data_IF_159520875288
#
_entry.id   IF_159520875288
#
_cell.length_a   1.000
_cell.length_b   1.000
_cell.length_c   1.000
_cell.angle_alpha   90.00
_cell.angle_beta   90.00
_cell.angle_gamma   90.00
#
_symmetry.space_group_name_H-M   'P 1'
#
loop_
_entity.id
_entity.type
_entity.pdbx_description
1 polymer ?
#
# COMPACT_ATOMS: atom_id res chain seq x y z
N UNK A 1 5.66 4.12 -5.26
CA UNK A 1 4.46 3.24 -5.16
C UNK A 1 4.75 1.80 -4.45
N UNK A 2 4.46 1.63 -3.50
CA UNK A 2 5.36 0.16 -2.51
C UNK A 2 4.52 -0.67 -2.77
N UNK A 3 3.69 -1.56 -3.82
CA UNK A 3 2.87 -2.26 -4.22
C UNK A 3 3.39 -3.79 -3.28
N UNK A 4 2.94 -3.76 -2.42
CA UNK A 4 3.40 -5.61 -2.12
C UNK A 4 2.27 -6.11 -1.18
N UNK A 5 1.70 -7.39 -1.66
CA UNK A 5 0.86 -8.11 -1.13
C UNK A 5 1.06 -9.09 0.24
N UNK A 6 2.39 -8.65 0.64
CA UNK A 6 2.99 -8.70 2.33
C UNK A 6 3.13 -7.71 2.54
N UNK A 7 3.29 -7.32 3.91
CA UNK A 7 3.38 -6.46 4.61
C UNK A 7 5.02 -6.41 5.51
N UNK A 8 5.37 -6.84 5.45
CA UNK A 8 6.73 -7.57 6.68
C UNK A 8 7.35 -7.74 5.74
N UNK A 9 8.94 -7.39 6.33
CA UNK A 9 9.81 -8.43 5.51
C UNK A 9 10.89 -7.51 4.57
N UNK A 10 12.25 -7.43 4.28
CA UNK A 10 13.03 -6.90 3.56
C UNK A 10 12.48 -6.11 1.93
N UNK A 11 11.34 -6.71 1.69
CA UNK A 11 10.45 -6.56 0.77
C UNK A 11 9.19 -6.61 0.78
N UNK A 12 8.67 -5.93 1.95
CA UNK A 12 7.25 -5.85 2.22
C UNK A 12 6.66 -4.53 2.40
N UNK A 13 5.78 -4.34 2.14
CA UNK A 13 5.00 -2.84 2.16
C UNK A 13 5.28 -1.62 2.71
N UNK A 14 5.60 -2.41 4.44
CA UNK A 14 6.39 -1.11 5.09
C UNK A 14 7.74 -0.69 4.83
N UNK A 15 9.08 -1.80 4.50
CA UNK A 15 9.86 -1.21 4.30
C UNK A 15 10.26 -0.18 2.73
N UNK A 16 9.26 -0.80 1.99
CA UNK A 16 9.16 -0.06 0.90
C UNK A 16 8.92 1.77 1.20
N UNK A 17 7.66 1.60 1.54
CA UNK A 17 7.34 2.89 2.15
C UNK A 17 7.80 3.32 3.20
N UNK A 18 9.11 3.00 3.83
CA UNK A 18 9.81 4.11 4.94
C UNK A 18 10.84 4.23 4.05
N UNK A 19 11.03 3.69 3.06
CA UNK A 19 12.33 4.76 1.98
C UNK A 19 11.55 5.37 1.51
N UNK A 20 10.24 5.68 0.88
CA UNK A 20 9.73 6.88 0.35
C UNK A 20 9.70 8.20 1.63
N UNK A 21 8.90 7.32 3.09
CA UNK A 21 8.94 8.64 3.89
C UNK A 21 9.98 9.30 4.01
N UNK A 22 11.32 8.43 4.14
CA UNK A 22 12.53 8.65 4.88
C UNK A 22 12.71 9.81 3.47
N UNK A 23 12.56 9.85 2.02
CA UNK A 23 12.59 10.85 1.26
C UNK A 23 12.00 11.80 1.16
N UNK A 24 10.54 11.71 2.03
CA UNK A 24 9.88 13.23 2.13
C UNK A 24 10.26 14.10 3.42
N UNK A 25 10.86 13.52 4.39
CA UNK A 25 11.46 13.96 5.48
C UNK A 25 13.00 14.55 5.05
N UNK A 26 13.62 14.48 3.88
CA UNK A 26 14.85 15.03 3.32
C UNK A 26 14.33 16.31 3.14
N UNK A 27 15.60 16.94 2.98
CA UNK A 27 15.21 18.92 2.45
C UNK A 27 13.70 18.92 2.97
N UNK A 28 13.02 18.82 4.05
CA UNK A 28 11.51 19.43 4.53
C UNK A 28 10.30 19.49 3.43
N UNK A 29 10.47 18.40 2.23
CA UNK A 29 9.72 18.58 1.42
C UNK A 29 7.82 18.13 1.72
N UNK A 30 7.23 19.08 1.64
CA UNK A 30 5.65 19.19 2.02
C UNK A 30 5.05 18.56 1.18
N UNK A 31 5.28 17.15 1.19
CA UNK A 31 4.34 16.15 0.03
C UNK A 31 3.76 15.12 1.63
N UNK A 32 2.79 15.05 0.67
CA UNK A 32 1.37 13.70 1.16
C UNK A 32 1.54 12.67 0.78
N UNK A 33 1.59 11.38 1.27
CA UNK A 33 2.01 10.11 1.17
C UNK A 33 0.79 9.55 0.92
N UNK A 34 0.44 8.64 0.21
CA UNK A 34 -0.57 7.32 0.01
C UNK A 34 0.11 6.39 -0.11
N UNK A 35 -0.47 5.57 0.34
CA UNK A 35 0.31 4.09 0.18
C UNK A 35 -0.91 3.24 -0.84
N UNK A 36 -0.17 3.08 -2.02
CA UNK A 36 -0.66 2.10 -2.74
C UNK A 36 -1.13 0.91 -3.03
N UNK A 37 -1.95 -0.03 -3.28
CA UNK A 37 -1.99 -1.42 -3.53
C UNK A 37 -2.47 -1.76 -4.92
N UNK A 38 -2.15 -2.19 -5.26
CA UNK A 38 -2.57 -3.55 -6.57
C UNK A 38 -3.32 -4.39 -6.58
N UNK A 39 -4.55 -4.40 -7.35
CA UNK A 39 -5.54 -5.61 -7.51
C UNK A 39 -5.35 -6.64 -9.03
N UNK A 40 -5.10 -5.91 -9.73
CA UNK A 40 -4.81 -6.15 -11.20
C UNK A 40 -3.87 -7.15 -11.44
N UNK A 41 -4.02 -8.32 -12.44
CA UNK A 41 -3.10 -9.02 -12.58
C UNK A 41 -1.69 -8.66 -13.15
N UNK A 42 -0.59 -8.56 -12.37
CA UNK A 42 0.52 -7.85 -12.33
C UNK A 42 1.38 -8.99 -11.81
N UNK A 43 2.90 -8.94 -12.76
CA UNK A 43 4.03 -9.88 -11.89
C UNK A 43 5.05 -9.09 -11.85
N UNK A 44 5.49 -9.28 -10.60
CA UNK A 44 5.57 -10.59 -9.70
C UNK A 44 4.52 -11.13 -9.28
N UNK A 45 3.95 -11.55 -8.91
CA UNK A 45 2.69 -12.23 -7.33
C UNK A 45 2.86 -10.99 -6.58
N UNK A 46 3.84 -11.12 -6.09
CA UNK A 46 4.20 -10.86 -4.65
C UNK A 46 4.05 -8.83 -4.60
N UNK A 47 3.39 -8.70 -6.12
CA UNK A 47 3.38 -6.88 -5.54
C UNK A 47 1.43 -6.71 -6.19
N UNK A 48 0.97 -7.69 -6.04
CA UNK A 48 -0.74 -8.09 -6.70
C UNK A 48 -1.33 -8.23 -5.24
N UNK A 49 -2.54 -8.42 -5.23
CA UNK A 49 -3.94 -8.86 -4.92
C UNK A 49 -4.74 -9.69 -5.78
N UNK A 50 -4.16 -9.77 -6.73
CA UNK A 50 -4.86 -10.57 -7.97
C UNK A 50 -4.97 -11.89 -7.44
N UNK A 51 -5.79 -12.90 -7.59
CA UNK A 51 -6.09 -13.74 -6.97
C UNK A 51 -5.87 -14.25 -5.31
N UNK A 52 -6.17 -13.17 -4.67
CA UNK A 52 -6.29 -12.78 -3.26
C UNK A 52 -7.77 -12.74 -2.70
N UNK A 53 -8.32 -13.00 -1.49
CA UNK A 53 -8.57 -12.82 -0.93
C UNK A 53 -9.67 -11.26 -0.72
N UNK A 54 -10.57 -10.92 -0.82
CA UNK A 54 -10.53 -9.41 -0.31
C UNK A 54 -10.09 -9.24 1.30
N UNK A 55 -10.81 -10.26 2.04
CA UNK A 55 -10.40 -10.45 3.65
C UNK A 55 -8.60 -9.74 3.77
N UNK A 56 -7.93 -10.66 2.70
CA UNK A 56 -6.26 -10.82 2.95
C UNK A 56 -6.24 -8.93 2.66
N UNK A 57 -6.75 -8.59 1.19
CA UNK A 57 -6.64 -6.71 1.37
C UNK A 57 -7.20 -6.11 2.48
N UNK A 58 -7.99 -6.23 3.02
CA UNK A 58 -8.58 -5.44 3.72
C UNK A 58 -7.66 -5.35 5.04
N UNK A 59 -7.58 -6.51 5.25
CA UNK A 59 -6.36 -6.68 6.93
C UNK A 59 -5.40 -6.04 6.33
N UNK A 60 -4.50 -5.84 5.25
CA UNK A 60 -3.65 -5.37 4.80
C UNK A 60 -3.97 -3.88 4.81
N UNK A 61 -4.79 -3.48 4.23
CA UNK A 61 -4.74 -1.55 4.25
C UNK A 61 -5.34 -1.16 5.51
N UNK A 62 -5.85 -2.10 6.75
CA UNK A 62 -6.13 -1.44 7.87
C UNK A 62 -4.52 -1.68 8.90
N UNK A 63 -3.84 -2.98 8.38
CA UNK A 63 -2.20 -2.79 9.26
C UNK A 63 -1.51 -1.62 8.39
N UNK A 64 -1.34 -1.22 7.04
CA UNK A 64 -1.07 0.42 6.92
C UNK A 64 -1.95 1.31 7.46
N UNK A 65 -2.90 1.68 7.71
CA UNK A 65 -3.52 2.85 7.84
C UNK A 65 -2.98 2.61 9.53
N UNK A 66 -2.76 1.87 10.43
CA UNK A 66 -2.81 1.80 11.78
C UNK A 66 -0.77 2.14 11.90
N UNK A 67 -0.29 1.44 10.56
CA UNK A 67 1.00 2.02 11.02
C UNK A 67 1.36 3.50 10.55
N UNK A 68 0.72 4.14 10.18
CA UNK A 68 0.96 5.28 9.45
C UNK A 68 -0.05 6.62 9.63
N UNK A 69 -1.06 6.09 11.23
CA UNK A 69 -1.88 6.98 11.05
C UNK A 69 -1.23 8.26 11.84
N UNK A 70 0.08 7.76 12.64
CA UNK A 70 0.60 9.66 13.34
C UNK A 70 1.69 10.55 12.85
N UNK A 71 1.11 9.82 10.82
CA UNK A 71 1.92 10.83 10.78
C UNK A 71 1.23 12.27 9.77
N UNK A 72 1.91 13.40 10.52
CA UNK A 72 1.10 14.03 9.45
C UNK A 72 1.00 14.64 8.09
N UNK A 73 1.96 13.90 7.45
CA UNK A 73 1.67 13.82 6.24
C UNK A 73 0.57 13.05 5.03
N UNK A 74 0.40 11.76 6.48
CA UNK A 74 -0.31 10.22 5.76
C UNK A 74 -1.51 11.11 5.25
N UNK A 75 -1.99 10.26 4.48
CA UNK A 75 -3.56 10.88 3.67
C UNK A 75 -4.58 9.87 3.07
N UNK A 76 -3.54 8.31 4.03
CA UNK A 76 -4.09 6.95 3.49
C UNK A 76 -3.72 6.06 2.37
N UNK A 77 -4.86 4.97 2.17
CA UNK A 77 -4.33 4.06 1.16
C UNK A 77 -5.09 4.08 -0.51
N UNK A 78 -4.28 3.89 -1.52
CA UNK A 78 -5.23 4.20 -2.56
C UNK A 78 -5.09 2.36 -2.87
N UNK A 79 -5.81 2.11 -3.73
CA UNK A 79 -6.27 0.80 -4.59
C UNK A 79 -5.84 1.06 -6.23
N UNK A 80 -5.67 0.74 -6.63
CA UNK A 80 -5.24 1.05 -8.40
C UNK A 80 -6.50 0.02 -8.81
N UNK A 81 -6.66 0.75 -10.04
CA UNK A 81 -8.39 -0.07 -10.55
C UNK A 81 -9.27 -0.31 -9.91
N UNK A 82 -9.66 0.94 -9.87
CA UNK A 82 -11.56 0.67 -9.42
C UNK A 82 -12.29 -0.21 -9.65
N UNK A 83 -12.62 -0.96 -10.94
CA UNK A 83 -13.15 -1.82 -11.88
C UNK A 83 -12.82 -3.34 -11.15
N UNK A 84 -11.49 -3.52 -11.08
CA UNK A 84 -11.20 -4.83 -10.30
C UNK A 84 -11.48 -5.42 -9.17
N UNK A 85 -10.94 -3.91 -8.43
CA UNK A 85 -11.16 -3.86 -6.89
C UNK A 85 -12.78 -3.76 -6.59
N UNK A 86 -14.23 -3.85 -7.39
CA UNK A 86 -15.13 -3.82 -7.41
C UNK A 86 -15.35 -5.46 -7.53
N UNK A 87 -15.28 -5.27 -8.52
CA UNK A 87 -15.21 -7.25 -8.35
C UNK A 87 -14.81 -7.96 -7.89
N UNK A 88 -13.84 -7.60 -6.71
CA UNK A 88 -13.29 -8.44 -5.85
C UNK A 88 -13.84 -8.23 -4.79
N UNK A 89 -14.64 -7.08 -4.51
CA UNK A 89 -15.25 -6.86 -3.57
C UNK A 89 -16.72 -7.52 -3.25
N UNK A 90 -17.71 -8.04 -4.35
CA UNK A 90 -18.45 -8.55 -4.77
C UNK A 90 -18.60 -9.82 -4.16
#
# INVERSE_FOLDING_TARGET
MSYRNILEGTDGAFNHTEFEVAYTNKDNKKVNILVGQEVTDVKPEKITYYNKSNFDLFINLNKINRKYSDRANYEGVTVNDASEFIEMVR
#
